data_IF_679273823322
#
_entry.id   IF_679273823322
#
_cell.length_a   1.000
_cell.length_b   1.000
_cell.length_c   1.000
_cell.angle_alpha   90.00
_cell.angle_beta   90.00
_cell.angle_gamma   90.00
#
_symmetry.space_group_name_H-M   'P 1'
#
loop_
_entity.id
_entity.type
_entity.pdbx_description
1 polymer ?
#
# COMPACT_ATOMS: atom_id res chain seq x y z
N UNK A 1 -9.84 5.34 -19.61
CA UNK A 1 -11.08 4.99 -18.74
C UNK A 1 -11.89 5.78 -18.00
N UNK A 2 -13.49 5.88 -17.75
CA UNK A 2 -14.25 6.75 -17.18
C UNK A 2 -14.22 5.85 -15.95
N UNK A 3 -14.20 6.59 -14.77
CA UNK A 3 -14.04 6.24 -13.41
C UNK A 3 -15.63 6.35 -12.69
N UNK A 4 -15.90 5.59 -11.85
CA UNK A 4 -17.26 5.83 -11.46
C UNK A 4 -17.36 6.78 -10.49
N UNK A 5 -18.48 7.69 -9.99
CA UNK A 5 -18.53 8.63 -9.16
C UNK A 5 -17.74 8.24 -7.50
N UNK A 6 -18.21 6.89 -6.96
CA UNK A 6 -17.38 5.98 -6.17
C UNK A 6 -15.76 6.46 -6.02
N UNK A 7 -14.85 6.21 -7.08
CA UNK A 7 -13.64 6.25 -7.46
C UNK A 7 -13.67 8.00 -7.45
N UNK A 8 -14.03 8.91 -7.80
CA UNK A 8 -13.48 10.02 -7.27
C UNK A 8 -13.98 10.14 -6.12
N UNK A 9 -14.95 10.58 -5.53
CA UNK A 9 -15.25 10.75 -4.07
C UNK A 9 -14.22 10.14 -3.00
N UNK A 10 -13.13 8.66 -3.54
CA UNK A 10 -12.41 8.04 -2.46
C UNK A 10 -10.89 8.86 -2.94
N UNK A 11 -10.42 9.50 -3.83
CA UNK A 11 -9.23 9.94 -4.72
C UNK A 11 -9.58 11.28 -3.71
N UNK A 12 -10.73 11.97 -3.95
CA UNK A 12 -10.73 13.41 -3.21
C UNK A 12 -10.37 13.02 -1.27
N UNK A 13 -11.40 12.22 -1.17
CA UNK A 13 -11.08 11.72 0.46
C UNK A 13 -9.87 11.36 1.10
N UNK A 14 -9.23 10.60 0.41
CA UNK A 14 -7.77 10.22 0.88
C UNK A 14 -7.24 11.54 0.67
N UNK A 15 -7.00 12.61 -0.65
CA UNK A 15 -6.48 13.79 -1.13
C UNK A 15 -6.50 14.76 0.56
N UNK A 16 -8.14 15.19 1.09
CA UNK A 16 -8.37 16.02 1.78
C UNK A 16 -7.86 15.34 3.33
N UNK A 17 -7.97 13.92 3.35
CA UNK A 17 -7.45 13.39 4.92
C UNK A 17 -5.85 13.37 5.14
N UNK A 18 -5.13 13.07 4.18
CA UNK A 18 -3.86 12.29 4.05
C UNK A 18 -3.00 13.41 3.17
N UNK A 19 -3.20 14.34 2.48
CA UNK A 19 -2.82 14.98 1.24
C UNK A 19 -2.01 14.27 0.51
N UNK A 20 -2.35 12.73 0.45
CA UNK A 20 -2.05 12.17 -1.06
C UNK A 20 -2.72 11.93 -2.42
N UNK A 21 -2.32 12.48 -3.01
CA UNK A 21 -2.99 12.27 -4.44
C UNK A 21 -3.14 11.02 -5.42
N UNK A 22 -4.02 10.13 -4.99
CA UNK A 22 -3.69 9.11 -5.51
C UNK A 22 -3.86 8.62 -7.15
N UNK A 23 -4.12 9.66 -7.97
CA UNK A 23 -4.53 9.56 -9.28
C UNK A 23 -3.74 10.27 -10.40
N UNK A 24 -3.25 11.42 -10.42
CA UNK A 24 -2.64 12.25 -11.28
C UNK A 24 -1.27 10.97 -11.71
N UNK A 25 -0.39 11.07 -10.67
CA UNK A 25 1.22 10.26 -11.11
C UNK A 25 0.75 8.92 -11.25
N UNK A 26 -0.38 8.35 -10.89
CA UNK A 26 -0.30 7.05 -10.53
C UNK A 26 0.55 6.00 -11.74
N UNK A 27 -0.32 6.25 -12.93
CA UNK A 27 0.36 5.28 -13.90
C UNK A 27 1.78 5.22 -14.30
N UNK A 28 2.33 6.93 -14.07
CA UNK A 28 3.80 7.39 -14.39
C UNK A 28 4.47 6.37 -13.62
N UNK A 29 4.12 6.62 -12.53
CA UNK A 29 5.19 5.91 -11.25
C UNK A 29 5.05 4.45 -11.27
N UNK A 30 4.10 3.28 -11.59
CA UNK A 30 3.81 2.35 -11.73
C UNK A 30 4.51 1.59 -13.05
N UNK A 31 4.71 2.29 -14.14
CA UNK A 31 5.07 2.45 -15.31
C UNK A 31 6.97 2.55 -15.11
N UNK A 32 7.02 3.03 -14.27
CA UNK A 32 8.63 3.55 -14.03
C UNK A 32 9.00 2.49 -12.83
N UNK A 33 8.64 1.65 -12.08
CA UNK A 33 8.57 0.92 -11.35
C UNK A 33 10.19 0.07 -12.08
N UNK A 34 10.74 -0.44 -11.31
CA UNK A 34 11.89 -1.21 -11.48
C UNK A 34 12.27 -2.59 -11.22
N UNK A 35 12.64 -3.64 -10.93
CA UNK A 35 13.05 -4.75 -10.13
C UNK A 35 13.84 -4.29 -9.41
N UNK A 36 14.91 -3.85 -9.59
CA UNK A 36 15.77 -3.14 -8.53
C UNK A 36 14.86 -2.14 -7.49
N UNK A 37 14.26 -1.14 -7.55
CA UNK A 37 13.69 0.05 -6.97
C UNK A 37 12.62 -1.14 -5.86
N UNK A 38 11.56 -2.23 -6.38
CA UNK A 38 11.16 -2.89 -5.66
C UNK A 38 11.94 -4.08 -4.50
N UNK A 39 13.10 -4.67 -5.13
CA UNK A 39 14.39 -5.23 -4.46
C UNK A 39 14.65 -4.68 -3.19
N UNK A 40 15.16 -3.03 -3.44
CA UNK A 40 15.57 -2.22 -2.43
C UNK A 40 13.85 -2.04 -1.64
N UNK A 41 13.10 -1.90 -1.75
CA UNK A 41 12.30 -1.33 -0.59
C UNK A 41 12.02 -2.57 0.53
N UNK A 42 11.57 -4.05 -0.36
CA UNK A 42 11.55 -5.08 0.45
C UNK A 42 12.64 -5.11 1.33
N UNK A 43 13.81 -5.51 0.66
CA UNK A 43 14.97 -5.38 1.97
C UNK A 43 14.95 -3.65 2.93
N UNK A 44 14.55 -2.99 2.53
CA UNK A 44 14.57 -1.84 3.57
C UNK A 44 12.67 -2.62 5.06
N UNK A 45 12.07 -2.62 4.04
CA UNK A 45 11.06 -2.86 4.89
C UNK A 45 10.88 -4.30 5.43
N UNK A 46 11.52 -6.02 4.86
CA UNK A 46 11.51 -6.76 5.97
C UNK A 46 12.94 -6.38 7.18
N UNK A 47 14.23 -5.11 7.02
CA UNK A 47 15.13 -5.54 8.03
C UNK A 47 15.15 -4.10 8.52
N UNK A 48 13.70 -3.40 8.72
CA UNK A 48 13.79 -2.62 9.30
C UNK A 48 13.90 -2.78 10.71
N UNK A 49 13.70 -4.19 11.55
CA UNK A 49 14.11 -4.27 12.77
C UNK A 49 12.62 -4.12 13.75
N UNK A 50 11.89 -3.67 13.08
CA UNK A 50 10.25 -3.53 13.86
C UNK A 50 9.01 -4.57 13.37
N UNK A 51 9.03 -5.63 13.99
CA UNK A 51 8.39 -6.64 13.78
C UNK A 51 7.55 -7.02 14.82
N UNK A 52 6.10 -7.56 14.49
CA UNK A 52 5.71 -7.71 15.67
C UNK A 52 4.45 -9.53 15.19
N UNK A 53 4.81 -10.33 15.68
CA UNK A 53 4.04 -11.64 15.07
C UNK A 53 3.08 -11.88 16.16
N UNK A 54 1.96 -12.62 15.82
CA UNK A 54 0.93 -12.52 16.22
C UNK A 54 -0.05 -14.13 15.93
N UNK A 55 0.63 -15.12 16.47
CA UNK A 55 0.26 -16.62 16.52
C UNK A 55 -1.36 -16.43 17.44
N UNK A 56 -2.36 -17.06 16.59
CA UNK A 56 -3.28 -17.46 17.29
C UNK A 56 -3.50 -19.01 17.05
N UNK A 57 -3.83 -20.02 18.16
CA UNK A 57 -3.86 -21.21 17.99
C UNK A 57 -5.18 -21.34 18.92
N UNK A 58 -6.22 -22.37 18.06
CA UNK A 58 -7.30 -22.58 18.86
C UNK A 58 -6.91 -23.47 20.19
N UNK A 59 -7.89 -23.64 21.39
CA UNK A 59 -7.66 -23.98 22.61
C UNK A 59 -7.18 -25.96 22.00
N UNK A 60 -6.01 -26.11 23.01
CA UNK A 60 -6.58 -28.19 23.62
C UNK A 60 -8.19 -28.11 23.66
N UNK A 61 -8.05 -29.57 22.51
CA UNK A 61 -9.41 -29.84 23.19
C UNK A 61 -9.46 -30.53 24.20
N UNK A 62 -10.52 -30.22 24.89
CA UNK A 62 -10.43 -30.84 27.09
C UNK A 62 -10.68 -32.83 26.18
#
# INVERSE_FOLDING_TARGET
>A
DLKENSYWESVIAEYVHTGLDRYTDYETIVNNMTVESIQKFAAKLFHQGNRIEVDMISPAKE
#
